data_IF_408005895192
#
_entry.id   IF_408005895192
#
_cell.length_a   1.000
_cell.length_b   1.000
_cell.length_c   1.000
_cell.angle_alpha   90.00
_cell.angle_beta   90.00
_cell.angle_gamma   90.00
#
_symmetry.space_group_name_H-M   'P 1'
#
loop_
_entity.id
_entity.type
_entity.pdbx_description
1 polymer ?
#
# COMPACT_ATOMS: atom_id res chain seq x y z
N UNK A 1 30.54 58.68 -9.21
CA UNK A 1 28.99 59.06 -9.01
C UNK A 1 28.92 58.31 -10.04
N UNK A 2 28.53 56.93 -10.56
CA UNK A 2 28.23 56.42 -11.69
C UNK A 2 26.53 56.34 -12.21
N UNK A 3 26.21 56.78 -13.07
CA UNK A 3 24.67 56.99 -13.54
C UNK A 3 24.06 56.23 -13.99
N UNK A 4 22.64 55.82 -13.50
CA UNK A 4 21.14 55.17 -14.12
C UNK A 4 21.61 55.12 -15.35
N UNK A 5 21.88 53.93 -15.98
CA UNK A 5 21.06 53.76 -17.66
C UNK A 5 20.31 52.15 -17.26
N UNK A 6 18.75 52.67 -16.96
CA UNK A 6 17.65 51.36 -17.37
C UNK A 6 17.12 51.21 -18.94
N UNK A 7 17.65 50.02 -19.77
CA UNK A 7 16.86 49.90 -20.76
C UNK A 7 16.74 48.25 -20.46
N UNK A 8 15.65 47.35 -21.26
CA UNK A 8 14.72 47.22 -21.73
C UNK A 8 13.88 46.22 -21.96
N UNK A 9 12.95 45.82 -21.21
CA UNK A 9 12.43 44.64 -22.24
C UNK A 9 12.31 43.28 -22.01
N UNK A 10 12.33 42.32 -20.84
CA UNK A 10 11.76 41.68 -20.96
C UNK A 10 10.48 41.46 -20.04
N UNK A 11 9.08 41.64 -20.52
CA UNK A 11 7.99 41.26 -19.89
C UNK A 11 7.72 40.44 -19.15
N UNK A 12 8.02 40.03 -18.33
CA UNK A 12 7.59 38.71 -17.02
C UNK A 12 6.04 39.43 -16.99
N UNK A 13 5.37 37.96 -17.48
CA UNK A 13 4.01 38.17 -16.94
C UNK A 13 3.60 37.88 -15.81
N UNK A 14 3.99 39.52 -15.08
CA UNK A 14 3.34 39.30 -13.22
C UNK A 14 2.23 39.65 -13.44
N UNK A 15 1.56 37.87 -13.07
CA UNK A 15 0.39 37.82 -12.80
C UNK A 15 0.41 38.48 -10.99
N UNK A 16 0.35 39.79 -11.00
CA UNK A 16 0.25 40.24 -9.61
C UNK A 16 -1.13 40.21 -8.83
N UNK A 17 -1.87 38.46 -8.12
CA UNK A 17 -3.25 38.52 -7.80
C UNK A 17 -3.13 37.04 -7.06
N UNK A 18 -4.03 36.74 -6.26
CA UNK A 18 -4.18 35.62 -4.91
C UNK A 18 -3.70 34.61 -5.46
N UNK A 19 -3.49 33.81 -6.71
CA UNK A 19 -2.93 32.74 -7.14
C UNK A 19 -1.78 32.19 -6.63
N UNK A 20 -0.64 33.35 -6.41
CA UNK A 20 0.00 32.91 -5.49
C UNK A 20 0.02 32.77 -4.30
N UNK A 21 -1.09 33.38 -3.44
CA UNK A 21 -1.53 32.73 -2.20
C UNK A 21 -2.16 31.34 -2.35
N UNK A 22 -2.51 31.05 -3.30
CA UNK A 22 -3.24 29.66 -2.96
C UNK A 22 -2.12 28.41 -2.94
N UNK A 23 -0.79 28.51 -3.05
CA UNK A 23 0.30 27.82 -2.95
C UNK A 23 1.05 28.03 -1.42
N UNK A 24 0.63 29.38 -1.07
CA UNK A 24 1.40 28.70 0.50
C UNK A 24 0.06 28.37 1.27
N UNK A 25 0.93 26.85 1.40
CA UNK A 25 1.10 26.22 2.52
C UNK A 25 -0.33 25.46 3.12
N UNK A 26 -1.37 25.75 3.63
CA UNK A 26 -2.14 25.37 4.44
C UNK A 26 -3.39 23.85 3.66
N UNK A 27 -2.81 23.68 2.22
CA UNK A 27 -2.93 22.21 1.64
C UNK A 27 -2.20 21.10 2.86
N UNK A 28 -3.43 20.14 3.14
CA UNK A 28 -2.86 18.69 3.71
C UNK A 28 -1.49 17.86 3.04
N UNK A 29 -0.54 17.63 3.53
CA UNK A 29 0.83 17.48 2.95
C UNK A 29 0.43 16.45 2.40
N UNK A 30 0.91 15.85 1.19
CA UNK A 30 0.70 14.46 0.07
C UNK A 30 1.24 13.56 1.26
N UNK A 31 0.33 12.91 1.42
CA UNK A 31 0.69 11.22 1.94
C UNK A 31 2.28 10.42 1.52
N UNK A 32 3.09 10.83 1.94
CA UNK A 32 4.25 10.18 1.15
C UNK A 32 4.44 8.67 1.04
N UNK A 33 4.85 7.96 0.11
CA UNK A 33 5.09 6.49 0.56
C UNK A 33 5.92 6.00 2.10
N UNK A 34 5.68 4.82 2.17
CA UNK A 34 6.23 4.12 3.23
C UNK A 34 7.71 4.79 3.50
N UNK A 35 8.31 4.18 2.39
CA UNK A 35 9.90 4.12 2.30
C UNK A 35 10.17 5.36 1.78
N UNK A 36 9.46 6.76 1.77
CA UNK A 36 9.87 7.87 1.35
C UNK A 36 9.91 7.90 -0.32
N UNK A 37 9.45 9.02 -0.43
CA UNK A 37 9.29 9.42 -2.01
C UNK A 37 9.49 10.63 -2.81
N UNK A 38 10.82 11.27 -3.60
CA UNK A 38 10.70 12.03 -4.75
C UNK A 38 11.27 13.06 -3.81
N UNK A 39 12.71 13.33 -3.33
CA UNK A 39 13.73 14.94 -4.35
C UNK A 39 12.80 15.18 -5.34
N UNK A 40 12.94 16.39 -5.27
CA UNK A 40 11.93 17.42 -6.59
C UNK A 40 12.64 16.93 -8.08
N UNK A 41 11.84 16.01 -8.65
CA UNK A 41 12.13 15.76 -10.09
C UNK A 41 12.16 13.89 -10.03
N UNK A 42 12.30 13.42 -8.91
CA UNK A 42 11.97 11.75 -8.85
C UNK A 42 10.83 11.27 -8.92
N UNK A 43 9.81 11.37 -10.01
CA UNK A 43 8.46 10.65 -10.24
C UNK A 43 8.42 9.19 -10.11
N UNK A 44 9.44 8.66 -10.87
CA UNK A 44 9.61 7.46 -10.92
C UNK A 44 9.64 6.58 -9.57
N UNK A 45 10.46 7.05 -8.79
CA UNK A 45 11.05 6.51 -7.54
C UNK A 45 8.75 6.86 -6.65
N UNK A 46 8.57 7.69 -6.53
CA UNK A 46 7.08 7.93 -6.21
C UNK A 46 6.01 7.28 -6.54
N UNK A 47 6.07 6.72 -8.23
CA UNK A 47 5.14 5.87 -7.98
C UNK A 47 5.75 4.32 -7.80
N UNK A 48 6.87 3.97 -8.13
CA UNK A 48 6.81 2.62 -7.37
C UNK A 48 7.21 2.77 -5.80
N UNK A 49 7.07 3.50 -4.84
CA UNK A 49 6.45 3.40 -3.95
C UNK A 49 5.00 3.08 -3.43
N UNK A 50 4.48 4.19 -4.74
CA UNK A 50 2.84 4.03 -3.72
C UNK A 50 2.52 2.20 -4.55
N UNK A 51 3.28 1.57 -5.01
CA UNK A 51 2.84 0.61 -6.21
C UNK A 51 3.18 -0.54 -4.95
N UNK A 52 4.55 -0.28 -3.72
CA UNK A 52 4.91 -1.09 -3.15
C UNK A 52 3.80 -1.38 -1.98
N UNK A 53 3.60 0.12 -1.42
CA UNK A 53 2.31 0.14 -0.28
C UNK A 53 1.03 -0.38 -0.48
N UNK A 54 0.77 -0.40 -1.84
CA UNK A 54 -0.35 -0.56 -2.27
C UNK A 54 -0.23 -2.09 -2.62
N UNK A 55 1.00 -2.93 -2.79
CA UNK A 55 1.32 -4.23 -3.06
C UNK A 55 1.20 -5.25 -1.65
N UNK A 56 1.64 -4.20 -0.86
CA UNK A 56 1.66 -4.85 0.74
C UNK A 56 0.28 -4.86 1.44
N UNK A 57 -0.43 -4.41 1.01
CA UNK A 57 -1.70 -4.11 1.49
C UNK A 57 -2.85 -4.83 0.73
N UNK A 58 -2.48 -5.30 -0.36
CA UNK A 58 -3.16 -6.11 -1.27
C UNK A 58 -2.86 -8.02 -0.72
N UNK A 59 -1.23 -7.95 -0.55
CA UNK A 59 -1.21 -9.01 0.01
C UNK A 59 -1.71 -9.13 1.24
N UNK A 60 -2.07 -8.22 2.01
CA UNK A 60 -2.73 -8.24 3.77
C UNK A 60 -3.80 -8.80 3.59
N UNK A 61 -4.56 -8.10 2.49
CA UNK A 61 -6.20 -8.60 2.78
C UNK A 61 -6.11 -9.91 2.26
N UNK A 62 -5.49 -10.50 0.68
CA UNK A 62 -5.90 -11.87 0.79
C UNK A 62 -5.36 -12.60 1.27
N UNK A 63 -4.36 -12.19 2.49
CA UNK A 63 -4.08 -12.95 3.61
C UNK A 63 -5.49 -13.26 4.70
N UNK A 64 -6.08 -11.98 4.84
CA UNK A 64 -6.96 -11.95 5.67
C UNK A 64 -8.35 -13.05 4.94
N UNK A 65 -8.42 -12.62 3.69
CA UNK A 65 -9.64 -13.07 2.92
C UNK A 65 -9.40 -15.13 2.81
N UNK A 66 -8.21 -15.31 2.33
CA UNK A 66 -7.76 -16.57 2.81
C UNK A 66 -8.25 -17.28 3.98
N UNK A 67 -7.87 -16.72 5.12
CA UNK A 67 -8.37 -17.11 6.19
C UNK A 67 -9.42 -16.84 6.89
N UNK A 68 -10.56 -16.31 6.35
CA UNK A 68 -11.74 -16.51 6.77
C UNK A 68 -12.19 -17.43 5.83
N UNK A 69 -12.20 -17.59 4.75
CA UNK A 69 -12.58 -18.65 3.52
C UNK A 69 -11.81 -20.04 4.61
N UNK A 70 -11.00 -20.41 4.92
CA UNK A 70 -10.42 -21.53 5.96
C UNK A 70 -11.19 -21.76 6.64
N UNK A 71 -11.14 -20.82 7.50
CA UNK A 71 -12.07 -20.70 8.98
C UNK A 71 -13.82 -21.30 8.89
N UNK A 72 -14.41 -20.54 7.54
CA UNK A 72 -15.54 -20.75 7.34
C UNK A 72 -15.55 -22.55 6.90
N UNK A 73 -14.65 -22.99 5.79
CA UNK A 73 -15.10 -24.74 5.80
C UNK A 73 -14.45 -25.20 6.77
N UNK A 74 -13.97 -24.95 7.96
CA UNK A 74 -13.53 -25.84 8.97
C UNK A 74 -15.16 -25.67 9.98
N UNK A 75 -15.78 -24.40 10.21
CA UNK A 75 -16.88 -24.73 10.25
C UNK A 75 -18.19 -25.43 10.20
N UNK A 76 -17.96 -25.54 8.63
CA UNK A 76 -18.76 -26.31 7.95
C UNK A 76 -18.77 -27.89 8.23
N UNK A 77 -17.35 -28.10 8.42
CA UNK A 77 -16.90 -29.53 8.72
C UNK A 77 -17.03 -29.79 9.97
N UNK A 78 -16.49 -29.14 11.12
CA UNK A 78 -17.26 -28.85 12.87
C UNK A 78 -18.82 -29.77 12.69
N UNK A 79 -19.53 -28.97 11.70
CA UNK A 79 -21.03 -29.39 12.01
C UNK A 79 -21.11 -31.03 11.66
N UNK A 80 -20.56 -31.56 10.32
CA UNK A 80 -20.60 -32.31 10.20
C UNK A 80 -20.21 -33.48 11.22
N UNK A 81 -18.82 -33.69 11.38
CA UNK A 81 -17.79 -34.75 12.59
C UNK A 81 -19.17 -34.39 13.88
N UNK A 82 -19.77 -33.13 14.11
CA UNK A 82 -20.64 -33.33 15.24
C UNK A 82 -21.53 -34.47 15.15
N UNK A 83 -22.13 -34.69 14.02
CA UNK A 83 -23.30 -35.37 13.42
C UNK A 83 -22.99 -36.69 13.22
N UNK A 84 -21.64 -36.92 13.46
CA UNK A 84 -21.02 -38.39 13.37
C UNK A 84 -21.19 -39.13 11.40
N UNK A 85 -20.92 -38.08 10.73
CA UNK A 85 -21.22 -38.01 9.34
C UNK A 85 -19.57 -38.39 8.94
N UNK A 86 -18.92 -37.55 9.60
CA UNK A 86 -17.15 -37.61 9.30
C UNK A 86 -16.38 -37.47 10.42
N UNK A 87 -14.75 -37.87 10.06
CA UNK A 87 -14.38 -37.99 11.07
C UNK A 87 -13.48 -36.81 11.80
N UNK A 88 -13.27 -36.78 13.02
CA UNK A 88 -12.61 -35.76 13.72
C UNK A 88 -11.27 -35.97 13.13
N UNK A 89 -10.60 -36.88 12.76
CA UNK A 89 -9.19 -36.78 12.42
C UNK A 89 -9.47 -35.90 10.59
N UNK A 90 -10.38 -35.63 9.83
CA UNK A 90 -10.48 -35.10 8.81
C UNK A 90 -10.62 -33.42 9.33
N UNK A 91 -10.98 -33.50 10.36
CA UNK A 91 -11.24 -31.58 10.47
C UNK A 91 -9.42 -31.44 11.10
N UNK A 92 -8.84 -32.38 11.62
CA UNK A 92 -7.15 -32.12 12.03
C UNK A 92 -6.41 -31.81 10.89
N UNK A 93 -6.49 -32.69 10.34
CA UNK A 93 -6.22 -32.69 8.34
C UNK A 93 -6.36 -31.77 7.83
N UNK A 94 -7.84 -31.10 7.65
CA UNK A 94 -8.02 -29.90 7.17
C UNK A 94 -7.33 -28.53 7.88
N UNK A 95 -7.42 -28.35 9.33
CA UNK A 95 -7.03 -27.24 9.72
C UNK A 95 -5.18 -27.26 9.89
N UNK A 96 -4.75 -28.34 9.79
CA UNK A 96 -3.38 -28.68 9.31
C UNK A 96 -2.79 -27.87 8.21
N UNK A 97 -3.36 -28.65 7.07
CA UNK A 97 -3.21 -27.85 5.34
C UNK A 97 -4.19 -26.20 5.23
N UNK A 98 -4.41 -25.70 5.95
CA UNK A 98 -5.01 -24.29 6.11
C UNK A 98 -3.90 -23.81 6.97
N UNK A 99 -3.39 -24.10 7.52
CA UNK A 99 -2.09 -23.44 8.34
C UNK A 99 -0.67 -23.22 7.48
N UNK A 100 -0.72 -24.56 7.54
CA UNK A 100 0.51 -24.64 6.11
C UNK A 100 0.44 -23.72 5.21
N UNK A 101 -0.95 -23.51 4.56
CA UNK A 101 -1.02 -22.85 2.95
C UNK A 101 -0.91 -21.22 3.52
N UNK A 102 -1.55 -20.94 4.92
CA UNK A 102 -1.65 -19.57 5.22
C UNK A 102 -0.11 -18.77 5.56
N UNK A 103 0.68 -19.79 5.90
CA UNK A 103 1.77 -19.55 6.76
C UNK A 103 2.98 -19.64 5.13
N UNK A 104 2.71 -20.34 4.23
CA UNK A 104 3.15 -20.03 3.31
C UNK A 104 2.78 -18.47 2.33
N UNK A 105 1.81 -18.27 2.75
CA UNK A 105 1.41 -17.34 1.62
C UNK A 105 2.04 -15.81 2.86
N UNK A 106 2.07 -15.88 4.29
CA UNK A 106 2.40 -14.38 4.51
C UNK A 106 3.97 -14.71 4.45
N UNK A 107 4.51 -16.11 4.31
CA UNK A 107 6.06 -15.91 4.07
C UNK A 107 6.61 -15.28 3.51
N UNK A 108 5.80 -15.20 1.77
CA UNK A 108 5.65 -14.71 0.63
C UNK A 108 5.59 -13.72 0.77
N UNK A 109 4.33 -13.02 1.53
CA UNK A 109 4.27 -11.93 1.55
C UNK A 109 5.45 -10.65 2.18
N UNK A 110 5.87 -11.62 2.94
CA UNK A 110 7.26 -11.38 3.52
C UNK A 110 8.34 -10.90 2.77
N UNK A 111 8.80 -11.90 2.41
CA UNK A 111 9.84 -11.81 0.88
C UNK A 111 9.39 -11.08 -0.07
N UNK A 112 8.05 -10.53 0.20
CA UNK A 112 7.91 -9.63 -1.30
C UNK A 112 8.08 -8.14 -0.94
N UNK A 113 7.49 -7.86 0.65
CA UNK A 113 8.07 -6.68 1.08
C UNK A 113 9.36 -6.32 0.79
N UNK A 114 9.75 -7.19 1.08
CA UNK A 114 11.60 -7.05 1.37
C UNK A 114 11.76 -6.51 -0.14
N UNK A 115 11.45 -6.89 -1.03
CA UNK A 115 11.94 -6.72 -2.95
C UNK A 115 11.51 -5.14 -2.89
N UNK A 116 10.43 -4.48 -2.42
CA UNK A 116 9.71 -3.60 -2.27
C UNK A 116 10.84 -2.76 -1.49
N UNK A 117 10.87 -2.63 -0.50
CA UNK A 117 12.28 -1.89 0.56
C UNK A 117 13.57 -1.60 -0.40
#
# INVERSE_FOLDING_TARGET
MNPLRLSAGVAGLVVSGPLQASLDGNLPPMHLPTDGGGTDGDWLSLVRGYIADGAIVLGLALGVLGLLWIAYTALAKFNECRQGKAEWSELGVLGIAGAVVLLLVMFLLAQAAEVFA
#
